data_IF_820105978041
#
_entry.id   IF_820105978041
#
_cell.length_a   1.000
_cell.length_b   1.000
_cell.length_c   1.000
_cell.angle_alpha   90.00
_cell.angle_beta   90.00
_cell.angle_gamma   90.00
#
_symmetry.space_group_name_H-M   'P 1'
#
loop_
_entity.id
_entity.type
_entity.pdbx_description
1 polymer ?
#
# COMPACT_ATOMS: atom_id res chain seq x y z
N UNK A 1 -0.73 -10.57 -1.47
CA UNK A 1 0.04 -9.45 -2.59
C UNK A 1 -0.72 -10.42 -4.32
N UNK A 2 -0.20 -10.90 -4.66
CA UNK A 2 -0.12 -11.07 -6.05
C UNK A 2 -1.61 -11.26 -6.58
N UNK A 3 -2.40 -11.85 -5.81
CA UNK A 3 -4.58 -11.63 -6.20
C UNK A 3 -5.00 -10.32 -6.70
N UNK A 4 -4.76 -9.23 -5.64
CA UNK A 4 -5.34 -8.27 -6.13
C UNK A 4 -5.24 -7.47 -6.96
N UNK A 5 -4.01 -7.01 -6.65
CA UNK A 5 -3.50 -6.44 -8.10
C UNK A 5 -3.69 -6.78 -9.56
N UNK A 6 -3.80 -8.54 -9.39
CA UNK A 6 -4.02 -9.40 -10.71
C UNK A 6 -5.20 -8.92 -10.97
N UNK A 7 -6.34 -8.74 -9.77
CA UNK A 7 -7.67 -8.46 -10.40
C UNK A 7 -7.81 -7.30 -10.83
N UNK A 8 -7.53 -5.94 -10.25
CA UNK A 8 -7.69 -4.81 -10.73
C UNK A 8 -7.31 -4.53 -12.15
N UNK A 9 -6.19 -5.13 -12.32
CA UNK A 9 -5.21 -5.19 -12.98
C UNK A 9 -6.22 -5.99 -14.38
N UNK A 10 -6.59 -7.44 -14.62
CA UNK A 10 -7.63 -7.46 -15.58
C UNK A 10 -8.71 -6.78 -15.39
N UNK A 11 -9.71 -6.47 -14.44
CA UNK A 11 -10.69 -5.49 -14.77
C UNK A 11 -10.67 -4.32 -15.43
N UNK A 12 -9.61 -3.11 -14.96
CA UNK A 12 -9.32 -2.60 -15.67
C UNK A 12 -8.81 -2.52 -17.63
N UNK A 13 -8.21 -3.84 -17.73
CA UNK A 13 -7.67 -3.93 -18.77
C UNK A 13 -9.09 -4.41 -19.47
N UNK A 14 -9.75 -5.24 -19.22
CA UNK A 14 -11.21 -5.82 -19.87
C UNK A 14 -11.85 -4.16 -20.29
N UNK A 15 -11.90 -2.75 -19.37
CA UNK A 15 -12.39 -2.03 -19.79
C UNK A 15 -11.96 -1.11 -20.42
N UNK A 16 -10.91 -1.22 -20.46
CA UNK A 16 -9.69 0.22 -21.53
C UNK A 16 -10.29 -1.07 -23.58
N UNK A 17 -9.89 -2.35 -22.90
CA UNK A 17 -9.77 -2.76 -24.57
C UNK A 17 -11.14 -2.75 -24.87
N UNK A 18 -12.67 -2.77 -24.01
CA UNK A 18 -14.04 -2.25 -24.45
C UNK A 18 -14.49 -1.08 -24.46
N UNK A 19 -13.34 -0.11 -24.02
CA UNK A 19 -13.12 1.36 -24.91
C UNK A 19 -12.94 1.01 -26.04
N UNK A 20 -12.36 0.56 -26.81
CA UNK A 20 -11.83 0.67 -28.36
C UNK A 20 -10.68 0.75 -28.39
N UNK A 21 -9.42 1.10 -27.13
CA UNK A 21 -8.55 1.49 -27.27
C UNK A 21 -7.50 0.61 -27.37
N UNK A 22 -6.86 0.81 -28.61
CA UNK A 22 -6.16 -0.82 -29.28
C UNK A 22 -4.86 -0.22 -29.31
N UNK A 23 -4.16 0.61 -29.28
CA UNK A 23 -3.11 1.19 -29.26
C UNK A 23 -1.99 0.76 -27.89
N UNK A 24 -0.81 0.10 -28.53
CA UNK A 24 0.04 -1.10 -27.33
C UNK A 24 0.86 0.50 -26.11
N UNK A 25 0.66 1.76 -26.77
CA UNK A 25 1.23 2.62 -25.83
C UNK A 25 0.55 3.13 -24.78
N UNK A 26 -1.02 3.22 -25.00
CA UNK A 26 -2.01 3.67 -24.41
C UNK A 26 -1.98 2.57 -23.41
N UNK A 27 -1.64 0.97 -23.73
CA UNK A 27 -2.50 -0.22 -22.95
C UNK A 27 -1.05 -0.26 -21.57
N UNK A 28 0.43 0.34 -22.18
CA UNK A 28 1.36 0.23 -21.58
C UNK A 28 1.37 1.29 -19.94
N UNK A 29 0.58 3.05 -20.71
CA UNK A 29 0.83 3.60 -19.53
C UNK A 29 -0.53 3.50 -18.86
N UNK A 30 -1.87 2.44 -19.20
CA UNK A 30 -2.51 2.03 -18.15
C UNK A 30 -2.46 1.53 -16.93
N UNK A 31 -1.11 0.39 -17.67
CA UNK A 31 -0.55 -0.60 -16.50
C UNK A 31 0.31 -0.21 -15.72
N UNK A 32 1.39 0.66 -16.13
CA UNK A 32 1.69 1.61 -15.23
C UNK A 32 1.19 1.95 -14.23
N UNK A 33 0.11 2.71 -14.45
CA UNK A 33 -0.50 3.48 -13.60
C UNK A 33 -1.39 2.81 -13.01
N UNK A 34 -2.15 1.39 -13.18
CA UNK A 34 -2.83 0.76 -12.22
C UNK A 34 -1.91 0.00 -11.28
N UNK A 35 -0.82 -0.07 -11.68
CA UNK A 35 0.38 -0.92 -10.87
C UNK A 35 0.61 -0.62 -9.80
N UNK A 36 0.88 1.18 -10.10
CA UNK A 36 1.23 2.13 -8.85
C UNK A 36 0.18 2.52 -8.07
N UNK A 37 -1.06 2.28 -8.30
CA UNK A 37 -2.14 2.48 -7.87
C UNK A 37 -2.30 1.40 -7.03
N UNK A 38 -2.29 -0.13 -7.40
CA UNK A 38 -2.40 -1.29 -6.54
C UNK A 38 -1.33 -1.41 -5.39
N UNK A 39 0.39 -0.95 -5.75
CA UNK A 39 1.01 -0.96 -5.21
C UNK A 39 0.67 0.32 -3.80
N UNK A 40 0.48 1.23 -4.07
CA UNK A 40 -0.15 2.05 -2.65
C UNK A 40 -0.88 1.87 -2.33
N UNK A 41 -2.05 1.01 -3.12
CA UNK A 41 -3.21 0.96 -2.25
C UNK A 41 -2.95 -0.48 -1.07
N UNK A 42 -2.11 -1.67 -1.23
CA UNK A 42 -1.35 -2.43 -0.07
C UNK A 42 -0.40 -1.74 0.47
N UNK A 43 -0.03 -0.94 0.58
CA UNK A 43 0.73 -0.15 1.45
C UNK A 43 -0.12 0.40 2.27
N UNK A 44 -0.88 0.72 1.71
CA UNK A 44 -1.86 1.75 2.58
C UNK A 44 -2.49 0.00 3.73
N UNK A 45 -3.07 -0.18 3.09
CA UNK A 45 -3.84 -1.75 3.67
C UNK A 45 -2.51 -2.81 4.60
N UNK A 46 -1.89 -2.62 4.67
CA UNK A 46 -0.11 -2.70 5.60
C UNK A 46 0.19 -2.29 6.60
N UNK A 47 -0.39 -0.57 6.67
CA UNK A 47 -0.13 0.70 6.92
C UNK A 47 -1.48 0.38 8.47
N UNK A 48 -2.73 0.19 7.90
CA UNK A 48 -4.03 0.01 8.39
C UNK A 48 -4.42 -1.18 9.52
N UNK A 49 -3.74 -2.08 8.81
CA UNK A 49 -3.24 -3.37 10.06
C UNK A 49 -2.81 -3.23 11.29
N UNK A 50 -2.10 -2.36 10.86
CA UNK A 50 -0.74 -2.10 12.36
C UNK A 50 -1.86 -0.90 13.46
N UNK A 51 -2.10 0.51 12.12
CA UNK A 51 -2.49 1.06 12.91
C UNK A 51 -3.53 1.68 13.36
N UNK A 52 -4.29 1.24 12.38
CA UNK A 52 -6.12 1.41 12.52
C UNK A 52 -6.94 0.99 13.86
N UNK A 53 -7.95 1.35 14.14
CA UNK A 53 -8.82 0.98 15.36
C UNK A 53 -9.17 -0.10 14.90
N UNK A 54 -9.57 -1.30 15.70
CA UNK A 54 -10.03 -2.38 15.31
C UNK A 54 -11.49 -2.24 14.78
N UNK A 55 -12.02 -1.00 15.90
CA UNK A 55 -13.26 -0.68 15.16
C UNK A 55 -13.68 0.05 14.14
N UNK A 56 -12.54 0.54 13.54
CA UNK A 56 -12.65 1.10 12.21
C UNK A 56 -12.48 0.16 11.30
N UNK A 57 -11.72 -0.70 11.63
CA UNK A 57 -11.25 -1.15 10.60
C UNK A 57 -11.93 -2.98 10.26
N UNK A 58 -12.67 -3.10 11.43
CA UNK A 58 -13.73 -4.14 11.45
C UNK A 58 -13.26 -5.23 11.52
N UNK A 59 -11.45 -6.05 11.70
CA UNK A 59 -10.95 -7.30 12.17
C UNK A 59 -9.96 -6.18 12.96
N UNK A 60 -9.13 -7.22 13.58
CA UNK A 60 -8.08 -7.15 14.74
C UNK A 60 -6.59 -7.55 13.48
N UNK A 61 -5.75 -6.39 13.41
CA UNK A 61 -4.48 -6.56 12.89
C UNK A 61 -3.75 -7.80 12.71
N UNK A 62 -3.37 -8.55 12.02
CA UNK A 62 -2.74 -9.72 11.27
C UNK A 62 -1.23 -9.75 10.90
N UNK A 63 -0.73 -8.53 10.74
CA UNK A 63 0.50 -8.69 9.83
C UNK A 63 1.92 -9.47 10.65
N UNK A 64 1.78 -8.51 12.03
CA UNK A 64 3.18 -9.32 13.05
C UNK A 64 3.09 -10.53 13.04
N UNK A 65 1.72 -11.10 13.90
CA UNK A 65 1.94 -12.52 14.79
C UNK A 65 1.82 -13.35 13.04
N UNK A 66 1.42 -12.85 11.85
CA UNK A 66 1.16 -13.56 10.80
C UNK A 66 2.72 -14.18 9.80
N UNK A 67 3.77 -13.26 10.27
CA UNK A 67 5.09 -13.19 10.12
C UNK A 67 4.97 -12.63 8.46
N UNK A 68 4.53 -11.72 8.10
CA UNK A 68 4.49 -10.88 6.82
C UNK A 68 5.35 -10.01 6.36
N UNK A 69 5.96 -10.60 5.36
CA UNK A 69 6.50 -9.12 4.49
C UNK A 69 5.86 -7.83 4.08
N UNK A 70 5.22 -7.36 5.36
CA UNK A 70 4.37 -6.11 5.24
C UNK A 70 5.64 -4.75 4.41
N UNK A 71 4.78 -3.88 4.17
CA UNK A 71 5.49 -2.40 4.07
C UNK A 71 6.19 -1.79 5.04
N UNK A 72 5.51 -2.47 6.60
CA UNK A 72 5.88 -1.94 8.01
C UNK A 72 7.41 -2.40 9.01
N UNK A 73 7.63 -3.70 8.41
CA UNK A 73 8.43 -4.41 8.66
C UNK A 73 9.87 -4.09 8.18
N UNK A 74 9.50 -3.98 6.28
CA UNK A 74 10.45 -3.46 5.61
C UNK A 74 11.35 -1.99 5.89
N UNK A 75 10.32 -0.91 6.07
CA UNK A 75 10.45 0.38 6.62
C UNK A 75 11.03 0.25 8.19
N UNK A 76 10.60 -0.98 9.11
CA UNK A 76 12.01 -0.72 10.05
C UNK A 76 12.77 -1.75 9.85
N UNK A 77 13.19 -2.64 9.56
CA UNK A 77 14.69 -3.09 8.58
C UNK A 77 15.22 -1.87 8.09
N UNK A 78 14.91 -1.24 7.03
CA UNK A 78 16.00 -0.20 6.85
C UNK A 78 16.13 0.99 7.65
N UNK A 79 15.25 1.16 8.65
CA UNK A 79 15.72 2.64 9.56
C UNK A 79 16.29 1.78 11.33
N UNK A 80 16.24 0.32 11.35
CA UNK A 80 16.77 -0.04 12.78
C UNK A 80 18.30 0.25 13.08
N UNK A 81 18.48 0.52 13.79
CA UNK A 81 19.81 0.07 14.97
C UNK A 81 19.72 -1.45 14.88
N UNK A 82 21.33 -1.65 15.31
CA UNK A 82 21.32 -3.43 14.83
C UNK A 82 20.77 -3.64 16.47
N UNK A 83 20.64 -3.19 17.67
CA UNK A 83 19.99 -3.40 19.02
C UNK A 83 18.20 -3.74 18.52
N UNK A 84 18.00 -2.75 17.47
CA UNK A 84 16.32 -2.51 17.26
C UNK A 84 15.82 -3.42 16.51
N UNK A 85 17.08 -4.25 15.38
CA UNK A 85 16.87 -5.47 14.67
C UNK A 85 16.61 -6.41 15.27
N UNK A 86 17.65 -6.62 16.00
CA UNK A 86 17.73 -7.96 16.91
C UNK A 86 15.81 -7.99 18.00
N UNK A 87 16.02 -6.67 18.44
CA UNK A 87 14.46 -7.15 18.84
C UNK A 87 13.26 -7.20 17.98
N UNK A 88 13.53 -6.79 16.61
CA UNK A 88 12.40 -7.66 15.55
C UNK A 88 12.34 -8.75 14.97
N UNK A 89 14.03 -8.97 14.92
CA UNK A 89 13.80 -10.54 14.70
C UNK A 89 13.39 -11.75 15.71
N UNK A 90 13.79 -11.02 16.87
CA UNK A 90 13.40 -11.97 17.79
C UNK A 90 11.62 -12.24 18.06
N UNK A 91 10.91 -10.66 17.96
CA UNK A 91 9.24 -10.78 18.44
C UNK A 91 8.66 -10.52 17.00
N UNK A 92 9.38 -10.29 16.13
CA UNK A 92 8.44 -10.33 14.70
C UNK A 92 7.73 -11.86 14.41
N UNK A 93 6.24 -12.35 13.73
CA UNK A 93 6.28 -13.58 13.57
C UNK A 93 5.42 -14.59 15.05
N UNK A 94 5.69 -14.04 16.45
CA UNK A 94 5.08 -14.23 17.27
C UNK A 94 3.59 -14.12 17.95
N UNK A 95 2.86 -14.88 18.05
CA UNK A 95 1.63 -14.95 18.70
C UNK A 95 1.16 -14.42 19.90
N UNK A 96 2.44 -13.99 20.48
CA UNK A 96 1.75 -13.39 22.14
C UNK A 96 1.66 -11.71 21.84
N UNK A 97 1.25 -10.94 23.24
CA UNK A 97 0.33 -10.05 23.04
C UNK A 97 1.52 -8.89 23.21
N UNK A 98 2.70 -9.47 24.05
CA UNK A 98 3.77 -8.77 24.27
C UNK A 98 5.06 -8.38 23.30
N UNK A 99 4.87 -9.12 22.58
CA UNK A 99 5.90 -9.91 21.07
C UNK A 99 4.95 -8.35 19.78
N UNK A 100 4.21 -8.75 20.01
CA UNK A 100 3.37 -7.79 19.00
C UNK A 100 3.43 -6.37 19.85
N UNK A 101 3.26 -6.13 20.47
CA UNK A 101 3.33 -4.87 21.62
C UNK A 101 4.83 -4.02 21.11
N UNK A 102 5.47 -4.55 21.58
CA UNK A 102 7.40 -4.68 21.32
C UNK A 102 7.72 -4.21 20.41
N UNK A 103 6.70 -4.62 18.70
CA UNK A 103 6.98 -4.75 17.57
C UNK A 103 6.55 -3.32 16.94
N UNK A 104 5.23 -3.09 17.88
CA UNK A 104 4.35 -1.73 17.36
C UNK A 104 5.05 -0.55 18.25
N UNK A 105 5.48 -0.68 19.75
CA UNK A 105 6.38 0.67 19.74
C UNK A 105 7.70 0.55 19.31
N UNK A 106 8.46 -0.06 18.99
CA UNK A 106 9.40 0.23 17.99
C UNK A 106 9.11 0.75 16.40
N UNK A 107 7.94 0.26 15.84
CA UNK A 107 7.40 1.11 14.82
C UNK A 107 7.13 2.54 14.99
N UNK A 108 6.60 2.59 16.45
CA UNK A 108 6.16 4.55 17.03
C UNK A 108 8.02 4.93 17.34
N UNK A 109 8.95 4.71 17.61
CA UNK A 109 9.94 4.85 17.57
C UNK A 109 11.33 5.09 16.57
N UNK A 110 10.38 4.72 15.29
CA UNK A 110 11.27 4.53 14.10
C UNK A 110 10.30 5.93 13.27
N UNK A 111 9.15 5.99 13.95
CA UNK A 111 8.33 7.90 13.12
C UNK A 111 7.63 6.55 12.16
N UNK A 112 7.70 5.54 11.94
CA UNK A 112 6.80 4.89 11.00
C UNK A 112 5.27 5.57 10.28
N UNK A 113 4.63 5.99 10.89
CA UNK A 113 3.60 6.75 11.03
C UNK A 113 3.88 8.18 9.97
N UNK A 114 5.20 8.61 10.39
CA UNK A 114 5.62 9.92 9.92
C UNK A 114 6.57 9.90 8.52
N UNK A 115 6.48 8.09 8.21
CA UNK A 115 7.06 7.91 7.03
C UNK A 115 5.95 7.52 6.21
N UNK A 116 4.90 6.83 6.38
CA UNK A 116 4.23 5.98 5.90
C UNK A 116 3.30 7.55 5.25
N UNK A 117 2.84 8.50 6.53
CA UNK A 117 2.17 10.07 5.28
C UNK A 117 3.26 10.84 4.53
N UNK A 118 4.39 10.69 4.53
CA UNK A 118 5.09 11.28 3.88
C UNK A 118 5.09 10.77 2.29
N UNK A 119 5.40 9.54 2.58
CA UNK A 119 5.32 8.41 1.55
C UNK A 119 3.73 8.06 0.56
N UNK A 120 2.63 8.52 1.17
CA UNK A 120 1.05 8.54 0.66
C UNK A 120 0.95 9.60 -0.17
N UNK A 121 1.61 11.00 0.52
CA UNK A 121 1.51 12.12 -0.36
C UNK A 121 2.20 12.57 -1.62
N UNK A 122 3.58 11.58 -1.51
CA UNK A 122 4.70 11.43 -2.45
C UNK A 122 4.15 10.17 -3.50
N UNK A 123 3.32 8.90 -3.16
CA UNK A 123 2.65 8.73 -4.03
C UNK A 123 1.50 9.35 -4.80
N UNK A 124 0.66 10.48 -3.72
CA UNK A 124 -0.86 10.81 -4.44
C UNK A 124 0.16 11.25 -5.96
N UNK A 125 0.99 12.39 -5.39
CA UNK A 125 1.38 12.79 -6.39
C UNK A 125 1.95 13.00 -7.63
N UNK A 126 2.55 12.10 -7.50
CA UNK A 126 3.20 10.94 -8.83
C UNK A 126 2.68 10.29 -9.32
N UNK A 127 1.26 10.20 -8.89
CA UNK A 127 -0.11 9.44 -9.68
C UNK A 127 -1.08 10.64 -10.08
N UNK A 128 -1.16 11.85 -9.50
CA UNK A 128 -1.24 12.72 -10.11
C UNK A 128 -1.21 13.56 -11.32
N UNK A 129 0.49 13.68 -11.55
CA UNK A 129 1.37 13.43 -12.17
C UNK A 129 1.15 13.04 -13.53
N UNK A 130 0.95 11.38 -13.12
CA UNK A 130 0.84 10.47 -14.03
C UNK A 130 -0.25 10.25 -14.88
N UNK A 131 -1.53 10.97 -14.37
CA UNK A 131 -2.83 11.01 -14.99
C UNK A 131 -3.23 11.78 -15.51
N UNK A 132 -2.51 13.14 -15.25
CA UNK A 132 -2.18 14.28 -15.55
C UNK A 132 -1.80 14.12 -17.18
N UNK A 133 -0.30 13.26 -17.21
CA UNK A 133 0.29 13.32 -18.87
C UNK A 133 -0.38 12.37 -19.28
N UNK A 134 -1.70 11.80 -19.32
CA UNK A 134 -2.44 10.75 -20.31
C UNK A 134 -3.29 11.65 -20.93
N UNK A 135 -2.99 11.53 -22.30
CA UNK A 135 -3.55 12.73 -23.57
C UNK A 135 -4.50 11.38 -24.96
N UNK A 136 -4.24 10.51 -24.69
CA UNK A 136 -5.01 9.30 -25.71
C UNK A 136 -5.79 8.28 -25.09
N UNK A 137 -6.52 8.55 -23.80
CA UNK A 137 -7.37 7.97 -23.19
C UNK A 137 -8.22 8.61 -22.18
N UNK A 138 -9.56 8.07 -21.84
CA UNK A 138 -10.24 8.85 -20.95
C UNK A 138 -9.10 8.48 -19.40
N UNK A 139 -9.57 9.49 -18.32
CA UNK A 139 -8.49 9.40 -17.43
C UNK A 139 -9.69 9.35 -16.14
N UNK A 140 -10.83 9.40 -16.47
CA UNK A 140 -12.06 9.82 -15.47
C UNK A 140 -11.62 8.54 -14.21
N UNK A 141 -11.68 7.08 -14.69
CA UNK A 141 -11.45 5.96 -14.23
C UNK A 141 -10.53 5.68 -12.87
N UNK A 142 -9.00 6.61 -13.40
CA UNK A 142 -8.27 6.55 -12.19
C UNK A 142 -8.31 8.07 -11.28
N UNK A 143 -9.14 8.94 -11.82
CA UNK A 143 -9.20 9.79 -11.08
C UNK A 143 -10.61 9.58 -9.80
N UNK A 144 -11.59 8.57 -10.22
CA UNK A 144 -12.27 8.07 -9.45
C UNK A 144 -11.69 6.89 -8.32
N UNK A 145 -11.03 6.43 -9.23
CA UNK A 145 -9.73 5.25 -7.84
C UNK A 145 -8.85 6.02 -7.22
N UNK A 146 -8.57 7.04 -7.43
CA UNK A 146 -7.49 8.12 -6.17
C UNK A 146 -8.42 8.40 -5.84
N UNK A 147 -9.94 9.12 -5.90
CA UNK A 147 -10.72 9.69 -4.63
C UNK A 147 -11.28 8.69 -3.82
N UNK A 148 -11.23 7.58 -3.73
CA UNK A 148 -11.36 6.24 -2.90
C UNK A 148 -10.75 6.22 -1.56
N UNK A 149 -9.55 5.75 -2.30
CA UNK A 149 -8.19 5.66 -1.92
C UNK A 149 -7.45 6.36 -0.94
N UNK A 150 -6.81 7.63 -1.51
CA UNK A 150 -6.57 8.76 -0.83
C UNK A 150 -6.90 8.78 0.66
N UNK A 151 -6.26 9.14 1.32
CA UNK A 151 -6.42 9.18 2.69
C UNK A 151 -7.68 8.45 3.69
N UNK A 152 -7.76 7.25 2.94
CA UNK A 152 -8.58 6.18 3.49
C UNK A 152 -8.56 5.51 4.56
N UNK A 153 -9.55 5.92 5.70
CA UNK A 153 -9.61 5.48 6.68
C UNK A 153 -9.88 3.84 7.10
N UNK A 154 -10.74 3.03 5.92
CA UNK A 154 -11.35 2.25 6.27
C UNK A 154 -11.08 1.70 4.90
#
# INVERSE_FOLDING_TARGET
MRHWTNILHKRLFYLIECSGVTDAACFAQCQDICVKIGEYFQVQDDYLDCYADPEVLGKIGTDIQDNKCSWLVVQALARASDAQRATLKEHYGKNDASSIQLVKDLYVALDLEGVYRAYENDSYDTLCKLIGGVTNMPTTVYHMLLSKIYKRTM
#
